data_IF_725514776765
#
_entry.id   IF_725514776765
#
_cell.length_a   1.000
_cell.length_b   1.000
_cell.length_c   1.000
_cell.angle_alpha   90.00
_cell.angle_beta   90.00
_cell.angle_gamma   90.00
#
_symmetry.space_group_name_H-M   'P 1'
#
loop_
_entity.id
_entity.type
_entity.pdbx_description
1 polymer ?
#
# COMPACT_ATOMS: atom_id res chain seq x y z
N UNK A 1 -74.73 -0.26 10.38
CA UNK A 1 -74.00 0.90 10.81
C UNK A 1 -72.03 0.85 9.87
N UNK A 2 -71.78 1.25 9.31
CA UNK A 2 -70.91 1.32 8.05
C UNK A 2 -69.43 1.66 8.81
N UNK A 3 -68.93 0.42 7.90
CA UNK A 3 -66.90 -0.10 8.00
C UNK A 3 -66.53 0.79 8.32
N UNK A 4 -65.10 1.10 8.97
CA UNK A 4 -63.87 1.42 8.21
C UNK A 4 -63.05 0.41 9.12
N UNK A 5 -62.50 -0.45 7.73
CA UNK A 5 -61.48 -0.88 7.66
C UNK A 5 -59.89 -0.34 8.10
N UNK A 6 -59.34 0.12 9.15
CA UNK A 6 -58.14 1.06 8.60
C UNK A 6 -57.01 0.05 8.01
N UNK A 7 -57.13 0.68 6.56
CA UNK A 7 -56.00 -0.04 5.69
C UNK A 7 -54.97 0.38 6.27
N UNK A 8 -53.69 -0.43 7.10
CA UNK A 8 -52.05 0.01 7.22
C UNK A 8 -51.67 0.15 6.06
N UNK A 9 -51.23 1.11 4.99
CA UNK A 9 -50.29 1.36 4.15
C UNK A 9 -48.86 0.98 4.65
N UNK A 10 -48.50 -0.13 3.94
CA UNK A 10 -46.72 -0.31 4.62
C UNK A 10 -46.03 0.16 3.48
N UNK A 11 -45.79 1.77 3.53
CA UNK A 11 -44.50 2.43 3.05
C UNK A 11 -43.24 2.14 2.98
N UNK A 12 -42.56 0.97 2.10
CA UNK A 12 -42.04 0.47 1.65
C UNK A 12 -40.67 2.01 1.13
N UNK A 13 -40.22 2.45 2.07
CA UNK A 13 -39.24 4.18 1.97
C UNK A 13 -38.26 2.97 1.20
N UNK A 14 -37.76 3.24 -0.14
CA UNK A 14 -36.72 2.78 -0.76
C UNK A 14 -35.88 3.24 0.00
N UNK A 15 -34.61 2.32 -0.14
CA UNK A 15 -33.08 1.89 0.37
C UNK A 15 -32.54 2.81 -1.08
N UNK A 16 -32.92 4.22 -0.98
CA UNK A 16 -31.62 5.15 -1.96
C UNK A 16 -30.25 4.92 -1.35
N UNK A 17 -29.61 4.64 -1.57
CA UNK A 17 -27.98 4.52 -1.85
C UNK A 17 -27.88 6.08 -1.66
N UNK A 18 -27.82 6.41 -1.09
CA UNK A 18 -26.80 8.03 -0.47
C UNK A 18 -25.12 7.26 -1.20
N UNK A 19 -25.05 7.08 -2.08
CA UNK A 19 -24.00 7.25 -2.22
C UNK A 19 -23.33 8.36 -2.17
N UNK A 20 -22.72 8.58 -1.06
CA UNK A 20 -22.10 9.55 -0.55
C UNK A 20 -20.67 9.32 -1.80
N UNK A 21 -20.58 10.43 -2.61
CA UNK A 21 -19.50 10.57 -3.11
C UNK A 21 -18.01 11.81 -2.39
N UNK A 22 -17.92 10.31 -1.46
CA UNK A 22 -16.57 10.41 -0.78
C UNK A 22 -15.68 11.86 -1.78
N UNK A 23 -15.54 12.66 -1.75
CA UNK A 23 -14.16 13.62 -2.07
C UNK A 23 -13.03 12.88 -2.15
N UNK A 24 -13.07 12.17 -3.66
CA UNK A 24 -12.27 11.40 -3.89
C UNK A 24 -11.03 12.27 -4.42
N UNK A 25 -9.98 12.44 -3.38
CA UNK A 25 -8.64 13.07 -4.12
C UNK A 25 -7.85 12.53 -5.03
N UNK A 26 -8.25 12.40 -6.04
CA UNK A 26 -7.96 12.20 -7.23
C UNK A 26 -6.54 14.19 -7.36
N UNK A 27 -5.68 13.74 -7.07
CA UNK A 27 -4.84 15.27 -7.17
C UNK A 27 -4.37 15.23 -8.23
N UNK A 28 -4.74 15.86 -9.18
CA UNK A 28 -4.91 16.66 -11.08
C UNK A 28 -4.69 15.43 -11.82
N UNK A 29 -5.49 15.16 -12.82
CA UNK A 29 -5.34 15.17 -14.21
C UNK A 29 -3.65 15.66 -14.35
N UNK A 30 -3.12 14.74 -14.98
CA UNK A 30 -1.71 15.43 -15.88
C UNK A 30 -1.91 16.20 -17.01
N UNK A 31 -1.94 17.47 -16.88
CA UNK A 31 -2.83 18.32 -17.74
C UNK A 31 -1.21 19.17 -18.62
N UNK A 32 -1.53 19.47 -20.30
CA UNK A 32 -0.25 20.17 -20.43
C UNK A 32 -0.50 21.33 -20.06
N UNK A 33 0.74 22.33 -20.82
CA UNK A 33 0.54 23.75 -20.52
C UNK A 33 -0.77 24.49 -21.02
N UNK A 34 -1.74 23.67 -22.14
CA UNK A 34 -2.49 24.15 -22.27
C UNK A 34 -3.91 23.64 -22.03
N UNK A 35 -3.96 23.09 -20.50
CA UNK A 35 -4.63 22.87 -19.96
C UNK A 35 -5.58 21.10 -20.45
N UNK A 36 -5.47 20.63 -21.36
CA UNK A 36 -5.88 19.12 -22.13
C UNK A 36 -5.03 17.96 -21.49
N UNK A 37 -6.01 16.72 -20.67
CA UNK A 37 -5.56 15.93 -20.34
C UNK A 37 -4.46 14.92 -21.32
N UNK A 38 -3.42 15.51 -20.64
CA UNK A 38 -2.07 14.32 -21.67
C UNK A 38 -2.15 12.84 -21.11
N UNK A 39 -2.83 12.33 -22.63
CA UNK A 39 -3.19 10.69 -22.23
C UNK A 39 -1.33 10.51 -23.27
N UNK A 40 -0.83 10.10 -21.92
CA UNK A 40 0.30 9.73 -22.30
C UNK A 40 -0.04 7.88 -22.62
N UNK A 41 -0.50 7.31 -24.01
CA UNK A 41 -0.61 6.29 -24.61
C UNK A 41 0.19 5.91 -25.52
N UNK A 42 1.27 5.85 -24.99
CA UNK A 42 2.49 4.65 -25.87
C UNK A 42 2.85 3.84 -24.60
N UNK A 43 2.11 2.17 -25.10
CA UNK A 43 2.55 1.07 -24.54
C UNK A 43 4.08 1.27 -24.40
N UNK A 44 4.06 1.56 -22.75
CA UNK A 44 6.07 1.47 -22.07
C UNK A 44 6.34 0.16 -22.21
N UNK A 45 7.68 0.07 -23.35
CA UNK A 45 8.37 -1.10 -23.40
C UNK A 45 9.06 -1.66 -22.27
N UNK A 46 9.01 -2.70 -21.49
CA UNK A 46 9.96 -2.71 -20.55
C UNK A 46 11.39 -2.33 -21.39
N UNK A 47 12.25 -1.71 -20.67
CA UNK A 47 13.69 -1.27 -20.89
C UNK A 47 14.71 -2.13 -20.61
N UNK A 48 14.17 -2.78 -19.67
CA UNK A 48 15.85 -3.20 -18.49
C UNK A 48 15.44 -4.85 -19.30
N UNK A 49 16.69 -5.64 -19.61
CA UNK A 49 16.60 -7.12 -19.60
C UNK A 49 16.30 -7.85 -18.70
N UNK A 50 15.90 -9.10 -19.14
CA UNK A 50 15.92 -9.77 -18.03
C UNK A 50 16.74 -10.23 -16.93
N UNK A 51 17.91 -9.98 -17.64
CA UNK A 51 19.53 -11.31 -16.76
C UNK A 51 19.55 -9.55 -15.54
N UNK A 52 19.23 -8.08 -16.05
CA UNK A 52 19.28 -7.23 -15.21
C UNK A 52 18.42 -7.11 -14.54
N UNK A 53 17.46 -7.13 -14.52
CA UNK A 53 15.93 -7.39 -13.41
C UNK A 53 16.43 -8.26 -12.64
N UNK A 54 16.59 -10.11 -12.70
CA UNK A 54 17.04 -10.87 -12.14
C UNK A 54 18.00 -10.74 -11.36
N UNK A 55 18.81 -9.91 -11.42
CA UNK A 55 20.18 -9.85 -10.62
C UNK A 55 19.80 -8.76 -9.75
N UNK A 56 18.80 -7.66 -10.24
CA UNK A 56 18.33 -6.79 -8.94
C UNK A 56 18.17 -7.15 -7.78
N UNK A 57 18.21 -7.20 -6.64
CA UNK A 57 17.32 -7.53 -5.67
C UNK A 57 16.58 -6.47 -5.02
N UNK A 58 16.89 -5.06 -4.68
CA UNK A 58 16.12 -3.92 -4.52
C UNK A 58 15.72 -2.90 -5.64
N UNK A 59 14.50 -3.21 -5.49
CA UNK A 59 13.35 -2.40 -6.08
C UNK A 59 12.70 -1.38 -5.43
N UNK A 60 12.56 -0.11 -6.34
CA UNK A 60 11.17 1.03 -5.92
C UNK A 60 10.13 1.16 -7.04
N UNK A 61 9.43 1.15 -6.68
CA UNK A 61 7.91 1.11 -7.78
C UNK A 61 7.85 3.15 -8.11
N UNK A 62 7.97 3.29 -9.59
CA UNK A 62 8.03 4.35 -9.52
C UNK A 62 7.00 4.98 -10.87
N UNK A 63 6.16 4.99 -11.36
CA UNK A 63 5.83 4.99 -12.62
C UNK A 63 4.68 6.38 -12.66
N UNK A 64 5.51 7.30 -13.60
CA UNK A 64 4.90 9.09 -13.67
C UNK A 64 3.29 8.59 -14.42
N UNK A 65 2.94 7.48 -15.21
CA UNK A 65 1.82 7.47 -15.54
C UNK A 65 0.62 7.05 -14.69
N UNK A 66 0.85 7.18 -13.49
CA UNK A 66 0.43 6.61 -12.48
C UNK A 66 0.30 7.88 -11.79
N UNK A 67 -1.41 7.88 -10.77
CA UNK A 67 -1.76 8.67 -9.82
C UNK A 67 -0.78 8.29 -8.58
N UNK A 68 -0.95 9.08 -7.74
CA UNK A 68 -0.89 8.13 -6.09
C UNK A 68 -2.04 8.50 -5.17
N UNK A 69 -1.66 7.68 -3.80
CA UNK A 69 -2.90 7.87 -3.13
C UNK A 69 -2.17 7.84 -1.55
N UNK A 70 -2.46 9.17 -1.12
CA UNK A 70 -1.95 9.32 0.73
C UNK A 70 -0.13 9.20 0.91
N UNK A 71 0.61 9.32 -0.34
CA UNK A 71 1.76 10.15 -0.64
C UNK A 71 2.00 11.19 -1.31
N UNK A 72 2.67 12.11 -1.08
CA UNK A 72 3.13 13.79 -1.45
C UNK A 72 4.13 12.69 -1.57
N UNK A 73 4.72 13.91 -3.20
CA UNK A 73 6.05 13.92 -3.39
C UNK A 73 7.03 12.55 -3.38
N UNK A 74 6.19 11.63 -3.89
CA UNK A 74 6.68 10.25 -3.37
C UNK A 74 8.52 10.36 -4.51
N UNK A 75 8.28 11.27 -5.66
CA UNK A 75 10.07 11.30 -5.89
C UNK A 75 10.81 11.45 -5.33
N UNK A 76 10.96 12.27 -4.05
CA UNK A 76 11.92 12.27 -3.29
C UNK A 76 12.21 11.00 -2.41
N UNK A 77 11.28 10.32 -2.15
CA UNK A 77 11.61 9.01 -1.42
C UNK A 77 12.39 7.88 -2.54
N UNK A 78 11.51 7.87 -3.77
CA UNK A 78 12.11 7.41 -4.84
C UNK A 78 13.92 7.62 -5.10
N UNK A 79 13.85 9.14 -5.32
CA UNK A 79 15.39 9.41 -5.47
C UNK A 79 16.41 9.05 -4.03
N UNK A 80 15.85 8.85 -2.70
CA UNK A 80 15.76 8.52 -1.91
C UNK A 80 16.87 6.81 -1.43
N UNK A 81 15.78 6.09 -1.94
CA UNK A 81 15.88 4.44 -1.82
C UNK A 81 16.84 4.23 -3.36
N UNK A 82 17.02 5.18 -4.61
CA UNK A 82 18.03 4.92 -5.98
C UNK A 82 19.19 5.20 -5.20
N UNK A 83 19.39 6.47 -4.15
CA UNK A 83 21.22 6.50 -3.53
C UNK A 83 21.22 5.33 -2.55
N UNK A 84 20.28 4.96 -2.38
CA UNK A 84 20.86 3.90 -1.65
C UNK A 84 20.82 1.92 -2.37
N UNK A 85 21.14 2.26 -3.55
CA UNK A 85 20.96 0.97 -4.37
C UNK A 85 19.63 0.74 -4.91
N UNK A 86 18.79 1.14 -4.50
CA UNK A 86 17.85 0.28 -5.13
C UNK A 86 17.74 0.65 -6.61
N UNK A 87 17.07 0.19 -7.56
CA UNK A 87 16.67 0.31 -8.84
C UNK A 87 15.06 0.79 -9.15
N UNK A 88 14.74 1.73 -9.37
CA UNK A 88 13.22 2.10 -9.93
C UNK A 88 12.84 1.41 -11.09
N UNK A 89 11.54 0.83 -10.71
CA UNK A 89 11.16 0.09 -12.03
C UNK A 89 9.57 0.85 -12.48
N UNK A 90 9.23 0.97 -13.64
CA UNK A 90 7.80 1.07 -13.51
C UNK A 90 6.85 -0.35 -13.51
N UNK A 91 5.65 -0.02 -13.82
CA UNK A 91 4.45 -0.95 -13.57
C UNK A 91 4.79 -2.24 -14.49
N UNK A 92 5.46 -2.25 -15.43
CA UNK A 92 5.73 -3.17 -16.69
C UNK A 92 6.68 -4.00 -15.91
N UNK A 93 7.77 -3.63 -15.78
CA UNK A 93 9.44 -4.08 -15.25
C UNK A 93 9.18 -4.56 -13.74
N UNK A 94 8.14 -3.62 -12.91
CA UNK A 94 8.17 -4.56 -11.64
C UNK A 94 7.13 -5.54 -12.22
N UNK A 95 6.28 -5.77 -12.65
CA UNK A 95 5.91 -7.11 -12.89
C UNK A 95 6.59 -8.14 -13.35
N UNK A 96 7.30 -7.69 -14.36
CA UNK A 96 8.07 -8.96 -14.74
C UNK A 96 9.02 -8.89 -14.04
N UNK A 97 9.66 -8.33 -13.06
CA UNK A 97 10.64 -8.49 -12.30
C UNK A 97 10.00 -9.72 -10.95
N UNK A 98 9.13 -9.30 -10.62
CA UNK A 98 8.22 -10.44 -9.93
C UNK A 98 7.84 -11.56 -10.72
N UNK A 99 7.21 -11.84 -11.85
CA UNK A 99 7.33 -13.06 -12.05
C UNK A 99 8.64 -13.72 -12.61
N UNK A 100 9.96 -13.28 -12.87
CA UNK A 100 11.59 -13.55 -13.08
C UNK A 100 11.95 -14.27 -11.53
N UNK A 101 11.70 -13.42 -10.54
CA UNK A 101 11.87 -13.83 -8.98
C UNK A 101 11.36 -15.25 -8.72
N UNK A 102 9.68 -14.99 -8.94
CA UNK A 102 8.97 -16.18 -9.00
C UNK A 102 9.33 -17.81 -9.69
N UNK A 103 9.68 -17.18 -11.16
CA UNK A 103 9.88 -18.76 -12.03
C UNK A 103 11.10 -19.11 -11.68
N UNK A 104 11.97 -18.65 -11.34
CA UNK A 104 13.54 -18.61 -10.83
C UNK A 104 13.58 -19.21 -9.37
N UNK A 105 12.96 -18.73 -8.57
CA UNK A 105 12.98 -19.30 -7.09
C UNK A 105 13.98 -18.32 -5.93
N UNK A 106 13.92 -17.22 -6.72
CA UNK A 106 14.92 -16.00 -6.11
C UNK A 106 14.37 -15.21 -5.57
N UNK A 107 12.95 -14.98 -5.34
CA UNK A 107 12.05 -14.05 -4.75
C UNK A 107 12.70 -13.63 -3.26
N UNK A 108 12.92 -14.59 -2.37
CA UNK A 108 13.46 -14.53 -0.72
C UNK A 108 15.26 -13.80 -1.30
N UNK A 109 15.20 -12.38 -0.40
CA UNK A 109 16.38 -11.44 -0.52
C UNK A 109 15.95 -10.41 -1.25
N UNK A 110 14.69 -10.38 -2.17
CA UNK A 110 14.57 -9.47 -2.96
C UNK A 110 13.13 -8.58 -1.96
N UNK A 111 13.39 -7.14 -2.56
CA UNK A 111 12.59 -6.38 -2.02
C UNK A 111 12.05 -5.54 -3.00
N UNK A 112 10.42 -5.01 -2.74
CA UNK A 112 9.82 -3.84 -3.36
C UNK A 112 9.56 -3.30 -2.84
N UNK A 113 9.56 -1.75 -2.60
CA UNK A 113 8.90 -0.84 -1.67
C UNK A 113 7.97 0.10 -2.88
N UNK A 114 6.64 0.13 -2.71
CA UNK A 114 5.59 0.54 -3.41
C UNK A 114 5.15 1.73 -2.33
N UNK A 115 6.10 3.36 -3.54
CA UNK A 115 6.39 4.42 -2.94
C UNK A 115 5.18 4.97 -3.32
N UNK A 116 3.73 5.19 -4.42
CA UNK A 116 3.13 5.71 -4.69
C UNK A 116 1.82 5.37 -3.89
N UNK A 117 1.59 4.37 -3.10
CA UNK A 117 0.29 4.37 -2.44
C UNK A 117 -1.00 3.54 -3.06
N UNK A 118 -0.49 3.21 -4.55
CA UNK A 118 -1.23 2.66 -5.16
C UNK A 118 -0.59 0.96 -5.78
N UNK A 119 -1.69 0.67 -6.07
CA UNK A 119 -0.95 -1.08 -6.32
C UNK A 119 -1.20 -1.07 -7.70
N UNK A 120 -0.16 -1.17 -8.80
CA UNK A 120 -0.50 -1.41 -10.17
C UNK A 120 -1.34 -2.21 -10.55
N UNK A 121 -2.65 -2.23 -11.13
CA UNK A 121 -3.99 -3.15 -11.46
C UNK A 121 -2.81 -4.65 -11.98
N UNK A 122 -1.91 -4.74 -13.15
CA UNK A 122 -0.99 -5.86 -13.82
C UNK A 122 -0.80 -6.48 -12.41
N UNK A 123 -0.55 -6.16 -11.32
CA UNK A 123 0.41 -6.89 -10.21
C UNK A 123 -0.72 -7.85 -9.73
N UNK A 124 -1.71 -7.41 -9.51
CA UNK A 124 -3.42 -7.43 -8.35
C UNK A 124 -4.40 -8.40 -9.36
N UNK A 125 -3.62 -8.97 -10.89
CA UNK A 125 -5.07 -9.38 -12.07
C UNK A 125 -4.59 -11.13 -12.56
N UNK A 126 -5.25 -11.80 -12.17
CA UNK A 126 -6.57 -11.48 -11.42
C UNK A 126 -6.71 -10.98 -10.28
N UNK A 127 -7.27 -10.91 -9.46
CA UNK A 127 -7.93 -10.05 -7.94
C UNK A 127 -7.76 -10.65 -7.38
N UNK A 128 -7.35 -11.87 -6.51
CA UNK A 128 -7.05 -13.10 -5.85
C UNK A 128 -5.46 -13.12 -5.81
N UNK A 129 -5.49 -14.52 -5.15
CA UNK A 129 -3.78 -15.32 -4.83
C UNK A 129 -3.25 -15.46 -5.76
N UNK A 130 -4.30 -15.84 -7.18
CA UNK A 130 -3.27 -16.09 -8.18
C UNK A 130 -2.34 -15.16 -8.89
N UNK A 131 -2.74 -13.66 -8.16
CA UNK A 131 -1.81 -12.78 -8.85
C UNK A 131 -0.61 -12.58 -8.78
N UNK A 132 0.51 -12.23 -9.45
CA UNK A 132 1.85 -12.19 -9.13
C UNK A 132 1.87 -11.18 -7.74
N UNK A 133 1.54 -10.37 -7.37
CA UNK A 133 2.17 -9.50 -6.19
C UNK A 133 1.68 -10.61 -5.07
N UNK A 134 0.85 -11.66 -4.81
CA UNK A 134 0.50 -12.84 -3.82
C UNK A 134 1.85 -13.77 -3.97
N UNK A 135 1.89 -14.26 -5.11
CA UNK A 135 2.93 -15.32 -5.79
C UNK A 135 4.56 -14.95 -5.70
N UNK A 136 4.60 -13.64 -5.70
CA UNK A 136 5.82 -12.93 -5.41
C UNK A 136 6.43 -13.38 -3.57
N UNK A 137 5.23 -12.73 -2.51
CA UNK A 137 5.60 -12.76 -1.03
C UNK A 137 5.41 -14.71 -0.94
N UNK A 138 4.65 -14.96 -0.78
CA UNK A 138 4.59 -16.41 -1.22
C UNK A 138 5.74 -17.24 -1.65
N UNK A 139 6.46 -16.84 -2.55
CA UNK A 139 8.04 -17.29 -2.95
C UNK A 139 8.94 -16.63 -2.11
N UNK A 140 8.57 -15.92 -1.04
CA UNK A 140 9.56 -15.09 -0.04
C UNK A 140 9.86 -13.87 0.04
N UNK A 141 9.42 -13.16 -1.49
CA UNK A 141 9.48 -11.92 -1.82
C UNK A 141 9.32 -10.89 -0.48
N UNK A 142 9.57 -9.14 -0.39
CA UNK A 142 9.35 -8.70 0.23
C UNK A 142 9.05 -7.46 -0.28
N UNK A 143 7.58 -7.06 0.30
CA UNK A 143 6.72 -5.64 -0.14
C UNK A 143 6.71 -4.99 0.87
N UNK A 144 7.05 -3.56 0.93
CA UNK A 144 7.02 -2.23 1.79
C UNK A 144 6.32 -1.62 0.94
N UNK A 145 5.00 -1.38 1.46
CA UNK A 145 4.48 -0.47 1.32
C UNK A 145 3.98 1.11 2.02
N UNK A 146 4.30 2.04 1.49
CA UNK A 146 3.96 2.89 1.79
C UNK A 146 2.10 3.77 0.93
N UNK A 147 1.86 4.61 1.98
CA UNK A 147 0.71 5.06 1.80
C UNK A 147 -0.68 4.24 2.96
N UNK A 148 -2.05 4.95 2.81
CA UNK A 148 -2.67 4.46 4.02
C UNK A 148 -3.22 3.23 3.93
N UNK A 149 -4.27 2.48 3.43
CA UNK A 149 -4.86 1.06 3.10
C UNK A 149 -4.45 0.64 2.16
N UNK A 150 -3.22 -0.74 2.49
CA UNK A 150 -2.92 -1.48 1.42
C UNK A 150 -4.03 -2.09 0.30
N UNK A 151 -3.89 -1.88 -1.29
CA UNK A 151 -4.79 -2.31 -2.34
C UNK A 151 -5.67 -1.52 -2.34
N UNK A 152 -6.30 -0.56 -1.48
CA UNK A 152 -7.55 0.53 -1.58
C UNK A 152 -8.16 0.67 -2.73
N UNK A 153 -6.77 1.23 -3.36
CA UNK A 153 -6.66 2.12 -4.65
C UNK A 153 -5.69 1.24 -5.71
N UNK A 154 -6.49 0.91 -6.33
CA UNK A 154 -5.64 0.34 -7.84
C UNK A 154 -5.92 1.26 -8.81
N UNK A 155 -4.51 1.47 -8.84
CA UNK A 155 -3.55 2.45 -10.58
C UNK A 155 -4.07 1.94 -12.04
N UNK A 156 -3.98 2.65 -12.64
CA UNK A 156 -3.35 1.85 -14.08
C UNK A 156 -2.90 2.99 -14.93
N UNK A 157 -2.38 2.73 -16.15
CA UNK A 157 -1.92 4.09 -16.94
C UNK A 157 -2.91 5.43 -17.48
N UNK A 158 -2.10 5.99 -17.40
CA UNK A 158 -2.81 7.48 -17.54
C UNK A 158 -3.45 7.92 -16.58
N UNK A 159 -3.10 7.91 -15.23
CA UNK A 159 -3.81 8.08 -13.80
C UNK A 159 -4.84 7.96 -13.39
N UNK A 160 -5.43 6.88 -13.84
CA UNK A 160 -6.48 6.40 -13.57
C UNK A 160 -6.57 5.65 -12.68
N UNK A 161 -7.74 5.50 -11.21
CA UNK A 161 -7.62 4.90 -10.35
C UNK A 161 -9.30 3.94 -10.30
N UNK A 162 -9.40 3.32 -9.60
CA UNK A 162 -10.51 2.13 -9.12
C UNK A 162 -10.23 2.46 -7.44
N UNK A 163 -11.49 2.47 -6.46
CA UNK A 163 -10.97 2.75 -5.27
C UNK A 163 -12.20 1.15 -5.15
N UNK A 164 -11.53 0.01 -4.15
CA UNK A 164 -12.59 -1.10 -3.86
C UNK A 164 -12.70 -1.73 -2.79
N UNK A 165 -12.26 -1.09 -2.23
CA UNK A 165 -12.04 -0.85 -0.43
C UNK A 165 -11.82 -2.09 0.48
N UNK A 166 -11.88 -2.42 1.36
CA UNK A 166 -10.84 -3.51 2.03
C UNK A 166 -10.86 -5.00 1.64
N UNK A 167 -11.76 -5.05 0.41
CA UNK A 167 -12.45 -6.52 0.24
C UNK A 167 -10.93 -7.07 -0.49
N UNK A 168 -10.29 -6.47 -1.20
CA UNK A 168 -9.03 -6.83 -2.07
C UNK A 168 -8.05 -6.86 -0.69
N UNK A 169 -7.06 -6.15 -0.53
CA UNK A 169 -6.74 -6.72 0.51
C UNK A 169 -6.88 -7.89 1.53
N UNK A 170 -8.03 -8.36 1.83
CA UNK A 170 -9.10 -9.70 2.18
C UNK A 170 -8.62 -10.69 1.54
N UNK A 171 -8.76 -10.54 0.23
CA UNK A 171 -8.44 -11.96 -0.84
C UNK A 171 -7.18 -12.05 -1.15
N UNK A 172 -6.26 -10.85 -1.06
CA UNK A 172 -5.11 -11.10 -1.31
C UNK A 172 -4.28 -10.92 -0.62
N UNK A 173 -3.95 -10.75 0.52
CA UNK A 173 -3.51 -10.21 1.96
C UNK A 173 -3.83 -10.82 2.94
N UNK A 174 -4.70 -11.16 3.09
CA UNK A 174 -5.70 -11.73 4.09
C UNK A 174 -5.65 -10.58 5.57
N UNK A 175 -5.75 -9.29 5.15
CA UNK A 175 -5.47 -8.43 6.45
C UNK A 175 -7.41 -7.99 6.34
N UNK A 176 -7.34 -7.00 7.90
CA UNK A 176 -8.12 -6.53 7.81
C UNK A 176 -8.37 -5.45 8.70
N UNK A 177 -8.47 -4.35 8.80
CA UNK A 177 -8.53 -3.26 9.34
C UNK A 177 -9.89 -2.41 9.25
N UNK A 178 -9.61 -0.43 9.18
CA UNK A 178 -10.71 0.12 9.01
C UNK A 178 -10.35 1.42 9.66
N UNK A 179 -10.75 2.48 9.75
CA UNK A 179 -10.62 3.98 10.40
C UNK A 179 -10.63 4.02 11.54
N UNK A 180 -9.94 4.71 12.10
CA UNK A 180 -9.93 5.02 13.74
C UNK A 180 -10.97 6.13 13.89
N UNK A 181 -12.09 5.76 15.03
CA UNK A 181 -12.75 7.04 15.22
C UNK A 181 -12.55 7.70 16.57
N UNK A 182 -13.02 8.90 16.33
CA UNK A 182 -12.81 10.15 17.43
C UNK A 182 -14.06 9.12 18.56
N UNK A 183 -13.77 8.96 20.05
CA UNK A 183 -14.19 8.37 21.59
C UNK A 183 -14.85 9.42 21.70
N UNK A 184 -15.55 10.66 21.24
CA UNK A 184 -16.35 11.69 22.70
C UNK A 184 -17.15 11.47 20.89
N UNK A 185 -16.73 11.41 19.79
CA UNK A 185 -17.88 12.04 18.82
C UNK A 185 -18.42 11.03 18.08
N UNK A 186 -17.42 9.86 18.21
CA UNK A 186 -18.16 8.80 17.21
C UNK A 186 -17.25 8.97 15.43
N UNK A 187 -17.01 10.02 15.49
CA UNK A 187 -16.66 10.03 13.96
C UNK A 187 -15.41 9.68 13.75
N UNK A 188 -14.87 9.05 11.98
CA UNK A 188 -14.19 8.62 11.58
C UNK A 188 -12.86 9.33 11.56
N UNK A 189 -12.08 9.33 12.01
CA UNK A 189 -10.37 10.06 11.63
C UNK A 189 -10.13 10.06 9.93
N UNK A 190 -10.14 10.90 9.73
CA UNK A 190 -9.26 11.50 8.66
C UNK A 190 -8.56 12.51 8.31
N UNK A 191 -7.50 13.24 7.25
CA UNK A 191 -6.44 13.95 6.74
C UNK A 191 -6.90 15.50 7.57
N UNK A 192 -8.55 16.05 7.76
CA UNK A 192 -8.62 17.24 8.40
C UNK A 192 -8.96 16.55 10.52
N UNK A 193 -8.90 15.93 10.40
CA UNK A 193 -8.89 15.41 11.93
C UNK A 193 -7.11 14.95 12.72
N UNK A 194 -6.85 15.15 13.62
CA UNK A 194 -5.75 14.68 14.33
C UNK A 194 -5.55 12.98 14.00
N UNK A 195 -4.32 12.84 13.42
CA UNK A 195 -4.21 11.49 14.10
C UNK A 195 -4.12 10.63 15.24
N UNK A 196 -4.33 9.74 15.44
CA UNK A 196 -3.62 9.04 17.35
C UNK A 196 -2.13 8.59 16.71
N UNK A 197 -1.98 9.18 17.73
CA UNK A 197 0.04 8.43 18.07
C UNK A 197 -0.32 7.52 18.43
N UNK A 198 0.43 6.82 18.23
CA UNK A 198 0.78 5.22 17.76
C UNK A 198 2.22 5.36 18.88
N UNK A 199 2.12 4.21 19.70
CA UNK A 199 3.86 3.63 19.89
C UNK A 199 4.58 2.55 19.05
N UNK A 200 5.47 2.51 19.15
CA UNK A 200 6.96 1.88 18.32
C UNK A 200 6.84 0.82 19.31
N UNK A 201 6.92 -0.40 18.87
CA UNK A 201 6.77 -1.57 19.86
C UNK A 201 8.74 -1.61 20.00
N UNK A 202 9.13 -3.20 20.63
CA UNK A 202 10.28 -3.61 20.54
C UNK A 202 10.28 -4.01 19.11
N UNK A 203 9.55 -5.17 18.41
CA UNK A 203 10.01 -5.37 17.09
C UNK A 203 9.85 -4.03 16.24
N UNK A 204 9.30 -3.10 16.28
CA UNK A 204 9.28 -1.91 15.41
C UNK A 204 11.04 -1.41 15.31
N UNK A 205 11.27 -1.19 17.01
CA UNK A 205 12.66 -0.80 17.76
C UNK A 205 13.73 -1.42 16.68
N UNK A 206 13.51 -2.98 16.62
CA UNK A 206 14.55 -3.89 16.28
C UNK A 206 14.88 -3.66 14.81
N UNK A 207 13.61 -3.33 14.13
CA UNK A 207 13.94 -2.71 12.71
C UNK A 207 14.09 -1.66 12.32
N UNK A 208 14.37 -1.01 13.48
CA UNK A 208 14.96 0.08 12.95
C UNK A 208 13.90 1.31 12.37
N UNK A 209 13.06 1.29 13.40
CA UNK A 209 11.64 1.96 13.52
C UNK A 209 12.55 2.95 14.48
N UNK A 210 12.79 4.56 14.10
CA UNK A 210 12.57 5.53 14.62
C UNK A 210 11.26 6.47 14.81
N UNK A 211 10.88 6.62 13.97
CA UNK A 211 9.84 7.71 13.73
C UNK A 211 8.50 6.93 14.57
N UNK A 212 7.81 7.90 15.59
CA UNK A 212 6.87 7.85 15.72
C UNK A 212 5.17 7.84 14.91
N UNK A 213 4.93 6.66 14.80
CA UNK A 213 3.37 6.11 13.74
C UNK A 213 2.49 7.21 14.21
N UNK A 214 1.84 8.12 13.59
CA UNK A 214 -0.19 8.22 13.72
C UNK A 214 -0.37 7.84 13.06
N UNK A 215 -1.93 7.11 13.02
CA UNK A 215 -2.96 6.55 12.95
C UNK A 215 -4.26 7.06 12.35
N UNK A 216 -4.27 7.08 11.30
CA UNK A 216 -6.01 7.51 10.63
C UNK A 216 -6.75 5.68 10.83
N UNK A 217 -5.89 4.90 10.16
CA UNK A 217 -6.21 3.72 9.88
C UNK A 217 -5.22 2.25 10.74
N UNK A 218 -6.25 1.46 11.14
CA UNK A 218 -6.14 0.32 12.19
C UNK A 218 -5.83 -0.85 11.13
N UNK A 219 -5.69 -1.76 11.90
CA UNK A 219 -5.07 -3.32 11.47
C UNK A 219 -5.38 -4.57 12.76
N UNK A 220 -6.42 -5.48 13.08
CA UNK A 220 -5.99 -6.19 13.85
C UNK A 220 -4.82 -7.03 13.63
N UNK A 221 -4.13 -7.00 15.25
CA UNK A 221 -3.37 -7.27 15.31
C UNK A 221 -3.04 -8.81 15.41
N UNK A 222 -4.22 -9.37 15.51
CA UNK A 222 -4.44 -10.91 15.01
C UNK A 222 -4.20 -11.79 13.43
N UNK A 223 -4.24 -10.33 12.71
CA UNK A 223 -4.55 -10.82 10.75
C UNK A 223 -2.45 -10.40 10.75
N UNK A 224 -1.65 -10.09 11.39
CA UNK A 224 -0.66 -9.67 11.24
C UNK A 224 0.37 -10.92 11.71
N UNK A 225 2.01 -11.17 11.09
CA UNK A 225 3.12 -11.35 11.95
C UNK A 225 3.57 -10.87 12.62
N UNK A 226 4.39 -9.86 12.78
CA UNK A 226 4.35 -8.56 13.83
C UNK A 226 3.97 -7.74 13.75
N UNK A 227 4.03 -6.88 14.61
CA UNK A 227 3.60 -5.02 14.68
C UNK A 227 4.47 -4.87 14.98
N UNK A 228 5.13 -3.47 14.53
CA UNK A 228 5.96 -2.56 14.58
C UNK A 228 5.55 -1.32 15.46
N UNK A 229 4.45 -0.61 15.24
CA UNK A 229 3.62 0.25 15.86
C UNK A 229 2.43 -0.29 16.30
N UNK A 230 1.71 0.16 17.67
CA UNK A 230 0.45 -0.12 17.55
C UNK A 230 -0.59 1.26 18.42
N UNK A 231 -1.76 1.16 18.42
CA UNK A 231 -2.27 2.51 18.88
C UNK A 231 -3.44 1.65 19.95
N UNK A 232 -3.54 0.53 20.20
CA UNK A 232 -4.29 -0.55 21.08
C UNK A 232 -3.71 -2.30 21.16
N UNK A 233 -3.36 -2.84 21.77
CA UNK A 233 -3.35 -3.91 21.66
C UNK A 233 -4.04 -4.96 20.45
N UNK A 234 -5.29 -4.71 20.03
CA UNK A 234 -5.50 -5.15 19.22
C UNK A 234 -5.01 -4.27 17.61
N UNK A 235 -4.78 -3.19 17.90
CA UNK A 235 -5.02 -2.10 16.66
C UNK A 235 -3.24 -1.81 16.52
N UNK A 236 -3.03 -2.21 15.22
CA UNK A 236 -1.38 -2.36 14.93
C UNK A 236 -1.25 -1.07 13.76
N UNK A 237 -0.51 -0.02 13.12
CA UNK A 237 -0.57 0.87 12.35
C UNK A 237 0.77 0.83 11.41
N UNK A 238 1.87 0.06 11.74
CA UNK A 238 3.03 -0.18 11.01
C UNK A 238 2.99 -2.21 11.40
N UNK A 239 3.24 -3.11 10.35
CA UNK A 239 2.94 -4.15 10.90
C UNK A 239 4.15 -4.88 9.70
N UNK A 240 4.15 -6.57 9.89
CA UNK A 240 4.75 -7.02 8.53
C UNK A 240 3.38 -8.76 8.99
N UNK A 241 3.37 -8.92 7.28
CA UNK A 241 2.29 -10.21 7.30
C UNK A 241 3.29 -10.89 6.60
N UNK A 242 3.61 -12.44 6.86
CA UNK A 242 4.60 -13.24 6.46
C UNK A 242 3.58 -14.46 5.58
N UNK A 243 4.14 -14.95 4.45
CA UNK A 243 2.87 -16.06 3.55
C UNK A 243 3.95 -17.10 3.61
N UNK A 244 5.38 -17.11 3.75
CA UNK A 244 6.17 -18.20 3.65
C UNK A 244 6.96 -17.92 4.79
N UNK A 245 6.33 -19.71 5.99
CA UNK A 245 6.90 -19.81 6.68
C UNK A 245 8.44 -19.54 7.31
N UNK A 246 9.28 -20.09 5.88
CA UNK A 246 10.89 -20.72 5.69
C UNK A 246 11.65 -19.18 6.01
N UNK A 247 10.58 -18.34 5.88
CA UNK A 247 11.23 -16.65 5.06
C UNK A 247 10.24 -15.77 6.23
N UNK A 248 10.85 -15.82 7.79
CA UNK A 248 10.01 -15.51 8.97
C UNK A 248 9.81 -13.47 8.98
N UNK A 249 10.89 -13.12 8.65
CA UNK A 249 11.45 -11.46 8.19
C UNK A 249 11.08 -10.88 6.72
N UNK A 250 10.22 -11.87 5.82
CA UNK A 250 9.79 -11.50 4.47
C UNK A 250 8.55 -11.69 4.44
N UNK A 251 7.50 -11.25 3.40
CA UNK A 251 6.31 -10.54 3.19
C UNK A 251 5.92 -9.34 2.69
N UNK A 252 4.54 -8.93 3.43
CA UNK A 252 3.97 -7.96 2.99
C UNK A 252 4.45 -6.74 4.33
N UNK A 253 4.87 -5.64 4.13
CA UNK A 253 5.45 -4.71 5.42
C UNK A 253 4.32 -3.46 4.57
N UNK A 254 3.65 -2.90 5.88
CA UNK A 254 2.95 -1.34 5.67
C UNK A 254 3.65 -0.42 6.45
N UNK A 255 4.21 0.32 6.30
CA UNK A 255 4.94 1.51 7.10
C UNK A 255 3.94 2.54 6.67
N UNK A 256 3.80 3.16 8.60
CA UNK A 256 2.93 4.11 8.51
C UNK A 256 1.35 4.00 8.14
N UNK A 257 0.61 4.56 9.11
CA UNK A 257 -0.99 5.23 8.43
C UNK A 257 -1.53 6.59 8.56
N UNK A 258 -0.77 7.22 8.13
CA UNK A 258 -1.22 8.82 7.59
C UNK A 258 -0.51 9.01 6.38
N UNK A 259 -1.28 10.41 5.87
CA UNK A 259 -0.16 11.19 4.55
C UNK A 259 1.19 10.88 4.48
N UNK A 260 2.31 10.18 3.55
CA UNK A 260 3.42 9.90 3.85
C UNK A 260 4.12 11.26 3.19
N UNK A 261 5.03 12.35 3.23
CA UNK A 261 5.71 13.43 2.55
C UNK A 261 7.17 12.60 2.35
N UNK A 262 7.30 12.58 0.96
CA UNK A 262 8.46 12.16 -0.08
C UNK A 262 9.61 12.65 0.47
N UNK A 263 9.50 13.93 1.17
CA UNK A 263 10.69 14.90 1.30
C UNK A 263 11.20 14.62 3.10
N UNK A 264 10.46 13.63 3.74
CA UNK A 264 10.48 13.55 4.89
C UNK A 264 11.94 12.86 5.33
N UNK A 265 13.10 12.77 5.34
CA UNK A 265 14.00 12.25 5.43
C UNK A 265 14.03 11.11 6.70
N UNK A 266 13.72 11.56 7.76
CA UNK A 266 13.49 10.68 8.78
C UNK A 266 12.38 9.34 8.59
N UNK A 267 11.55 9.78 7.93
CA UNK A 267 10.58 8.65 7.33
C UNK A 267 11.26 7.47 6.60
N UNK A 268 11.87 8.35 5.35
CA UNK A 268 12.97 7.49 4.44
C UNK A 268 13.55 6.41 4.65
N UNK A 269 14.29 7.07 6.03
CA UNK A 269 15.72 6.13 6.64
C UNK A 269 15.10 5.34 7.34
N UNK A 270 13.80 5.34 8.02
CA UNK A 270 12.81 4.10 8.63
C UNK A 270 12.27 2.99 7.33
N UNK A 271 12.17 3.69 6.32
CA UNK A 271 11.69 3.11 5.09
C UNK A 271 12.97 1.86 4.67
N UNK A 272 14.04 2.50 4.32
CA UNK A 272 15.28 1.98 3.88
C UNK A 272 15.52 0.94 5.14
N UNK A 273 15.78 0.71 6.17
CA UNK A 273 15.90 0.03 7.53
C UNK A 273 15.05 -1.02 7.40
N UNK A 274 13.83 -0.89 7.39
CA UNK A 274 12.61 -1.74 7.53
C UNK A 274 12.95 -2.86 6.13
N UNK A 275 13.31 -1.77 4.67
CA UNK A 275 13.44 -2.58 3.81
C UNK A 275 14.42 -3.61 3.90
N UNK A 276 15.76 -3.14 3.98
CA UNK A 276 16.89 -3.71 4.28
C UNK A 276 16.99 -5.10 4.90
N UNK A 277 16.28 -4.68 6.49
CA UNK A 277 16.62 -5.30 7.93
C UNK A 277 16.77 -6.80 7.70
N UNK A 278 17.85 -7.46 7.83
CA UNK A 278 18.42 -8.85 7.67
C UNK A 278 18.70 -9.56 6.03
N UNK A 279 18.52 -8.19 5.50
CA UNK A 279 18.91 -8.74 3.84
C UNK A 279 20.20 -8.20 3.78
N UNK A 280 20.50 -7.26 3.86
CA UNK A 280 22.08 -6.39 3.76
C UNK A 280 22.88 -7.10 5.36
N UNK A 281 23.40 -8.47 4.89
CA UNK A 281 24.69 -8.25 5.89
C UNK A 281 25.58 -7.56 5.66
N UNK A 282 25.68 -7.11 6.82
CA UNK A 282 27.40 -6.13 6.94
C UNK A 282 28.15 -6.28 6.03
N UNK A 283 28.19 -6.03 4.59
CA UNK A 283 29.59 -5.56 4.29
C UNK A 283 31.16 -5.26 5.38
N UNK A 284 30.42 -4.61 6.84
CA UNK A 284 31.20 -4.20 7.41
C UNK A 284 32.06 -5.68 8.23
N UNK A 285 33.63 -5.71 7.38
CA UNK A 285 34.29 -5.79 8.41
C UNK A 285 35.98 -4.92 7.88
#
# INVERSE_FOLDING_TARGET
MKEKINLVVLTITSFLLSCAISDRFSWDPIVNKEGEIIRKSEKEKIKIDDETLLNTKLVVFYDENYTTSWVIYPQYLVSFLESKGFKILNSHELKRWMELHVNKDTAYGSVCVMSMGIVPRNLIDPRNKKCILYKYLFAGGRVVWIGDYPLWVIGSEGGYTESFGDEIAWDILDISGGRLVDYETGAALTLTTPAKSASITEEGKKWGMNVIDNAHTFFYTINVTKTFSDVHPLYCCSWIKTYNFNYPNSGFIRYRSTLYDGRNNQLNEDVYRIATYEIIKEKEK
#
